data_IF_308516197805
#
_entry.id   IF_308516197805
#
_cell.length_a   1.000
_cell.length_b   1.000
_cell.length_c   1.000
_cell.angle_alpha   90.00
_cell.angle_beta   90.00
_cell.angle_gamma   90.00
#
_symmetry.space_group_name_H-M   'P 1'
#
loop_
_entity.id
_entity.type
_entity.pdbx_description
1 polymer ?
#
# COMPACT_ATOMS: atom_id res chain seq x y z
N UNK A 1 -3.15 20.86 -3.80
CA UNK A 1 -2.87 19.02 -3.32
C UNK A 1 -1.54 19.20 -2.86
N UNK A 2 -0.67 19.44 -3.15
CA UNK A 2 0.68 19.07 -2.78
C UNK A 2 0.51 19.46 -0.83
N UNK A 3 -0.20 20.54 -0.38
CA UNK A 3 -0.57 20.71 1.05
C UNK A 3 -1.31 19.30 1.35
N UNK A 4 -2.51 18.93 0.85
CA UNK A 4 -3.04 18.03 1.22
C UNK A 4 -2.65 16.54 1.01
N UNK A 5 -1.38 16.29 0.36
CA UNK A 5 -0.96 15.25 0.34
C UNK A 5 0.36 14.73 1.24
N UNK A 6 0.87 16.07 2.03
CA UNK A 6 1.63 16.43 2.66
C UNK A 6 1.01 16.06 3.89
N UNK A 7 -0.30 16.19 4.18
CA UNK A 7 -1.36 16.36 5.58
C UNK A 7 -1.54 14.69 5.44
N UNK A 8 -1.79 14.72 4.45
CA UNK A 8 -2.12 12.57 4.32
C UNK A 8 -0.73 12.02 5.19
N UNK A 9 0.11 12.35 4.60
CA UNK A 9 1.30 11.24 5.20
C UNK A 9 1.72 11.87 5.97
N UNK A 10 1.09 13.10 7.08
CA UNK A 10 1.33 13.19 8.54
C UNK A 10 0.27 12.51 9.13
N UNK A 11 -0.53 12.04 8.80
CA UNK A 11 -1.86 11.11 9.30
C UNK A 11 -1.94 10.30 9.09
N UNK A 12 -0.74 9.84 7.96
CA UNK A 12 -0.62 7.97 7.87
C UNK A 12 0.82 7.40 8.59
N UNK A 13 1.56 8.73 9.57
CA UNK A 13 2.60 8.37 10.24
C UNK A 13 2.55 8.98 11.91
N UNK A 14 1.29 9.72 12.12
CA UNK A 14 0.74 9.57 13.40
C UNK A 14 0.27 8.51 14.16
N UNK A 15 -0.44 8.41 15.17
CA UNK A 15 -1.62 7.37 16.10
C UNK A 15 -2.87 8.13 15.27
N UNK A 16 -3.32 8.90 14.29
CA UNK A 16 -4.57 9.26 13.80
C UNK A 16 -5.50 8.12 13.62
N UNK A 17 -6.90 8.45 14.17
CA UNK A 17 -8.09 7.61 14.15
C UNK A 17 -8.32 7.34 12.64
N UNK A 18 -8.29 5.95 12.49
CA UNK A 18 -8.87 5.40 11.37
C UNK A 18 -10.01 6.14 10.30
N UNK A 19 -10.70 6.47 11.30
CA UNK A 19 -11.70 7.44 10.27
C UNK A 19 -11.10 9.04 10.36
N UNK A 20 -10.40 9.62 10.34
CA UNK A 20 -9.75 10.98 10.43
C UNK A 20 -8.80 10.18 9.00
N UNK A 21 -8.25 9.30 9.22
CA UNK A 21 -7.56 8.58 7.71
C UNK A 21 -8.28 8.71 6.40
N UNK A 22 -9.61 7.86 6.72
CA UNK A 22 -10.22 7.97 6.04
C UNK A 22 -11.18 8.77 5.01
N UNK A 23 -11.78 9.68 6.45
CA UNK A 23 -11.90 10.91 5.67
C UNK A 23 -11.01 11.95 4.97
N UNK A 24 -9.70 12.03 5.01
CA UNK A 24 -8.76 12.51 4.66
C UNK A 24 -8.67 12.26 2.77
N UNK A 25 -8.23 10.56 3.01
CA UNK A 25 -8.28 10.08 2.18
C UNK A 25 -9.71 10.43 0.81
N UNK A 26 -10.54 10.92 1.16
CA UNK A 26 -12.02 10.81 0.63
C UNK A 26 -11.64 12.30 -0.01
N UNK A 27 -11.38 13.07 0.56
CA UNK A 27 -11.50 14.47 0.56
C UNK A 27 -9.87 14.65 -0.81
N UNK A 28 -9.25 14.28 -0.40
CA UNK A 28 -8.08 14.18 -1.59
C UNK A 28 -8.40 13.12 -2.61
N UNK A 29 -8.80 12.32 -2.59
CA UNK A 29 -9.30 11.40 -3.84
C UNK A 29 -10.43 12.11 -4.59
N UNK A 30 -11.35 13.27 -4.09
CA UNK A 30 -12.14 13.92 -5.00
C UNK A 30 -11.38 15.15 -5.58
N UNK A 31 -10.92 15.74 -4.62
CA UNK A 31 -9.74 17.06 -4.99
C UNK A 31 -8.89 16.71 -6.58
N UNK A 32 -8.33 15.53 -5.97
CA UNK A 32 -7.25 14.93 -7.29
C UNK A 32 -7.77 14.44 -8.29
N UNK A 33 -9.30 13.83 -8.11
CA UNK A 33 -9.93 13.53 -9.76
C UNK A 33 -10.30 14.82 -10.10
N UNK A 34 -10.88 15.74 -9.77
CA UNK A 34 -11.04 17.26 -10.40
C UNK A 34 -9.63 17.99 -10.65
N UNK A 35 -8.41 18.22 -10.36
CA UNK A 35 -7.47 18.59 -10.54
C UNK A 35 -6.82 17.78 -11.99
N UNK A 36 -6.69 16.05 -11.81
CA UNK A 36 -6.17 15.31 -13.19
C UNK A 36 -6.98 16.04 -14.08
N UNK A 37 -8.48 15.82 -13.80
CA UNK A 37 -9.34 16.28 -15.39
C UNK A 37 -9.16 17.92 -16.06
N UNK A 38 -8.87 18.16 -14.85
CA UNK A 38 -8.55 19.80 -15.28
C UNK A 38 -7.08 20.19 -15.80
N UNK A 39 -6.06 19.16 -15.55
CA UNK A 39 -4.68 18.91 -15.76
C UNK A 39 -4.90 18.24 -17.39
N UNK A 40 -5.47 16.97 -17.38
CA UNK A 40 -5.71 16.63 -19.00
C UNK A 40 -5.87 17.93 -19.90
N UNK A 41 -7.35 18.77 -19.34
CA UNK A 41 -7.14 20.08 -20.24
C UNK A 41 -6.53 20.77 -20.69
N UNK A 42 -5.40 21.11 -19.78
CA UNK A 42 -3.66 21.95 -19.80
C UNK A 42 -3.64 21.24 -20.99
N UNK A 43 -2.99 19.90 -20.78
CA UNK A 43 -2.08 19.15 -21.14
C UNK A 43 -2.64 19.20 -23.08
N UNK A 44 -4.40 19.17 -23.59
CA UNK A 44 -4.44 19.05 -24.67
C UNK A 44 -4.51 20.64 -25.11
N UNK A 45 -4.71 21.19 -24.37
CA UNK A 45 -4.10 23.12 -24.80
C UNK A 45 -2.81 23.15 -25.14
N UNK A 46 -2.03 22.64 -24.73
CA UNK A 46 -0.17 22.93 -24.82
C UNK A 46 -0.01 22.12 -26.27
N UNK A 47 1.53 22.42 -26.57
CA UNK A 47 2.15 22.12 -27.24
C UNK A 47 3.25 21.75 -27.36
N UNK A 48 4.22 20.68 -27.80
CA UNK A 48 5.22 20.94 -28.37
C UNK A 48 5.99 20.60 -26.73
N UNK A 49 7.17 21.47 -26.52
CA UNK A 49 7.91 21.07 -25.12
C UNK A 49 7.20 21.60 -24.12
N UNK A 50 6.26 22.71 -24.27
CA UNK A 50 5.58 23.10 -22.93
C UNK A 50 4.27 22.06 -22.82
N UNK A 51 3.52 21.09 -23.50
CA UNK A 51 3.02 20.34 -22.90
C UNK A 51 4.00 19.15 -22.42
N UNK A 52 4.90 18.90 -23.14
CA UNK A 52 5.98 18.01 -22.42
C UNK A 52 6.38 18.70 -20.90
N UNK A 53 6.54 19.42 -20.33
CA UNK A 53 7.19 20.47 -19.43
C UNK A 53 5.76 20.31 -18.28
N UNK A 54 4.19 20.53 -18.73
CA UNK A 54 2.98 20.14 -17.91
C UNK A 54 2.79 18.89 -17.95
N UNK A 55 2.98 17.94 -18.40
CA UNK A 55 3.53 16.42 -18.08
C UNK A 55 4.01 15.78 -17.18
N UNK A 56 5.50 16.62 -17.10
CA UNK A 56 6.61 16.50 -16.23
C UNK A 56 5.87 16.54 -14.91
N UNK A 57 5.50 18.14 -14.80
CA UNK A 57 5.80 18.70 -13.48
C UNK A 57 3.96 17.78 -12.99
N UNK A 58 3.25 17.23 -13.50
CA UNK A 58 2.62 16.37 -13.31
C UNK A 58 2.48 15.44 -12.44
N UNK A 59 3.31 14.59 -13.36
CA UNK A 59 3.55 13.64 -13.10
C UNK A 59 4.41 12.86 -11.80
N UNK A 60 4.94 14.03 -11.17
CA UNK A 60 5.33 13.72 -9.79
C UNK A 60 4.13 14.03 -8.68
N UNK A 61 3.27 14.96 -9.11
CA UNK A 61 2.10 14.93 -8.22
C UNK A 61 1.08 13.50 -8.14
N UNK A 62 1.02 13.43 -9.77
CA UNK A 62 0.49 11.50 -9.20
C UNK A 62 1.05 10.52 -8.83
N UNK A 63 2.41 10.84 -8.82
CA UNK A 63 3.40 9.62 -8.24
C UNK A 63 2.91 10.13 -6.73
N UNK A 64 3.44 11.06 -6.30
CA UNK A 64 2.92 11.34 -4.40
C UNK A 64 1.58 10.74 -4.36
N UNK A 65 0.18 11.18 -5.05
CA UNK A 65 -1.34 10.57 -4.79
C UNK A 65 -1.03 9.14 -4.75
N UNK A 66 -0.19 8.25 -5.32
CA UNK A 66 -0.37 7.00 -5.30
C UNK A 66 0.39 6.36 -4.26
N UNK A 67 1.55 7.10 -4.34
CA UNK A 67 1.96 6.58 -2.55
C UNK A 67 1.03 6.89 -1.45
N UNK A 68 1.20 8.10 -1.54
CA UNK A 68 0.51 8.48 -0.11
C UNK A 68 -0.66 7.69 0.09
N UNK A 69 -1.70 7.36 -0.94
CA UNK A 69 -2.83 7.02 -1.14
C UNK A 69 -2.63 5.43 -0.47
N UNK A 70 -1.78 4.48 -1.29
CA UNK A 70 -1.61 3.03 -0.80
C UNK A 70 -0.82 3.12 0.37
N UNK A 71 -0.33 4.44 1.01
CA UNK A 71 0.25 4.27 2.48
C UNK A 71 -0.84 4.27 3.63
N UNK A 72 -2.14 5.31 3.21
CA UNK A 72 -3.04 5.35 4.02
C UNK A 72 -4.19 3.77 3.99
N UNK A 73 -4.39 3.62 2.89
CA UNK A 73 -4.72 1.98 2.93
C UNK A 73 -3.84 0.87 3.70
N UNK A 74 -2.88 1.18 3.65
CA UNK A 74 -2.05 -0.18 4.60
C UNK A 74 -2.19 0.19 6.00
N UNK A 75 -2.16 1.14 6.07
CA UNK A 75 -2.34 1.63 7.59
C UNK A 75 -4.01 1.27 7.87
N UNK A 76 -4.68 1.23 7.42
CA UNK A 76 -6.46 1.42 7.57
C UNK A 76 -6.61 -0.49 7.77
N UNK A 77 -5.55 -0.76 7.30
CA UNK A 77 -5.99 -2.27 6.79
C UNK A 77 -5.38 -2.99 8.25
N UNK A 78 -3.79 -2.58 8.49
CA UNK A 78 -3.48 -2.92 10.16
C UNK A 78 -4.13 -2.37 11.29
N UNK A 79 -5.06 -1.01 10.78
CA UNK A 79 -5.44 -0.78 12.35
C UNK A 79 -7.13 -1.74 12.58
N UNK A 80 -7.38 -2.19 11.67
CA UNK A 80 -8.75 -2.94 11.26
C UNK A 80 -8.32 -4.25 11.61
N UNK A 81 -6.98 -5.03 12.10
CA UNK A 81 -6.98 -5.87 12.47
C UNK A 81 -7.08 -7.21 11.49
N UNK A 82 -7.51 -7.18 10.15
CA UNK A 82 -7.03 -7.40 8.72
C UNK A 82 -6.04 -7.68 8.69
N UNK A 83 -5.22 -8.96 9.28
CA UNK A 83 -3.98 -9.47 9.00
C UNK A 83 -4.30 -10.30 7.74
N UNK A 84 -3.40 -10.76 6.79
CA UNK A 84 -2.95 -11.04 5.61
C UNK A 84 -4.01 -12.37 5.69
N UNK A 85 -5.13 -12.42 4.51
CA UNK A 85 -5.84 -13.71 4.67
C UNK A 85 -5.33 -14.77 4.52
N UNK A 86 -4.34 -15.40 5.48
CA UNK A 86 -3.44 -16.43 5.47
C UNK A 86 -2.84 -17.27 6.54
N UNK A 87 -3.66 -17.51 7.48
CA UNK A 87 -3.17 -18.57 8.75
C UNK A 87 -4.51 -18.71 9.11
N UNK A 88 -4.62 -20.08 8.84
CA UNK A 88 -6.09 -20.78 9.92
C UNK A 88 -5.96 -20.30 11.28
N UNK A 89 -7.56 -20.02 11.60
CA UNK A 89 -8.50 -20.61 13.03
C UNK A 89 -7.49 -20.46 14.15
N UNK A 90 -7.61 -19.43 15.17
CA UNK A 90 -7.80 -20.09 16.34
C UNK A 90 -8.43 -18.92 17.16
N UNK A 91 -9.51 -19.40 17.82
CA UNK A 91 -10.34 -18.24 18.84
C UNK A 91 -9.90 -18.11 20.07
N UNK A 92 -10.03 -16.97 20.69
CA UNK A 92 -9.48 -16.63 22.07
C UNK A 92 -10.55 -16.81 22.92
N UNK A 93 -10.09 -18.01 23.35
CA UNK A 93 -10.61 -18.95 24.70
C UNK A 93 -9.88 -19.89 25.06
N UNK A 94 -8.59 -19.89 25.36
CA UNK A 94 -8.12 -21.08 26.19
C UNK A 94 -6.81 -20.76 27.02
N UNK A 95 -6.58 -20.96 28.01
CA UNK A 95 -5.31 -20.55 28.76
C UNK A 95 -4.20 -21.36 28.62
N UNK A 96 -3.11 -20.31 28.40
CA UNK A 96 -1.85 -20.71 28.05
C UNK A 96 -1.18 -22.21 28.69
N UNK A 97 -1.28 -22.98 28.17
CA UNK A 97 -0.86 -24.26 28.77
C UNK A 97 1.02 -24.15 27.99
N UNK A 98 1.73 -23.82 28.91
CA UNK A 98 3.12 -23.80 28.94
C UNK A 98 3.37 -25.14 27.88
N UNK A 99 3.48 -25.06 26.70
CA UNK A 99 4.01 -25.82 26.14
C UNK A 99 5.62 -26.17 26.19
N UNK A 100 6.27 -27.26 26.67
CA UNK A 100 7.40 -27.58 26.58
C UNK A 100 8.08 -27.40 25.41
N UNK A 101 9.20 -27.15 25.35
CA UNK A 101 10.25 -27.00 23.92
C UNK A 101 10.20 -28.41 23.23
N UNK A 102 9.34 -28.57 22.35
CA UNK A 102 9.26 -29.33 20.95
C UNK A 102 9.96 -29.25 20.36
N UNK A 103 11.12 -30.14 20.02
CA UNK A 103 12.32 -30.74 19.13
C UNK A 103 11.35 -30.53 17.63
N UNK A 104 11.89 -29.59 16.44
CA UNK A 104 11.71 -29.73 15.51
C UNK A 104 11.65 -30.93 14.74
N UNK A 105 10.70 -31.09 13.74
CA UNK A 105 10.87 -32.43 13.21
C UNK A 105 11.73 -32.58 11.94
N UNK A 106 12.24 -33.97 12.29
CA UNK A 106 13.29 -33.93 11.53
C UNK A 106 13.09 -34.28 9.65
N UNK A 107 13.16 -33.25 9.01
CA UNK A 107 12.60 -32.89 7.26
C UNK A 107 14.34 -33.66 6.97
N UNK A 108 13.82 -34.83 6.78
CA UNK A 108 14.82 -35.70 5.49
C UNK A 108 14.65 -34.78 3.73
N UNK A 109 15.59 -34.22 3.80
CA UNK A 109 15.81 -33.98 2.18
C UNK A 109 15.87 -35.10 1.39
N UNK A 110 14.87 -34.90 0.31
CA UNK A 110 14.74 -35.72 -0.70
C UNK A 110 16.09 -36.18 -1.64
N UNK A 111 16.88 -37.05 -1.29
CA UNK A 111 17.64 -38.06 -2.30
C UNK A 111 17.79 -37.84 -3.91
N UNK A 112 18.25 -36.68 -4.47
CA UNK A 112 18.15 -36.08 -6.03
C UNK A 112 19.25 -37.61 -7.11
N UNK A 113 18.92 -38.81 -7.40
CA UNK A 113 19.54 -39.85 -7.92
C UNK A 113 19.85 -39.26 -9.35
N UNK A 114 20.49 -38.37 -9.50
CA UNK A 114 20.84 -37.12 -10.32
C UNK A 114 21.15 -38.36 -11.78
N UNK A 115 19.62 -38.35 -12.77
CA UNK A 115 20.50 -38.51 -14.68
C UNK A 115 20.39 -37.09 -15.10
N UNK A 116 21.57 -36.72 -15.35
CA UNK A 116 21.77 -35.80 -16.00
C UNK A 116 21.34 -35.86 -17.56
N UNK A 117 20.46 -35.47 -17.81
CA UNK A 117 20.62 -35.25 -19.38
C UNK A 117 21.84 -34.90 -20.17
N UNK A 118 22.26 -36.04 -21.02
CA UNK A 118 23.12 -35.93 -21.57
C UNK A 118 22.34 -34.97 -23.06
N UNK A 119 22.78 -34.29 -23.64
CA UNK A 119 22.25 -33.20 -25.02
C UNK A 119 22.40 -34.43 -26.50
#
# INVERSE_FOLDING_TARGET
LNRLLAELDELCTSSADVFEVEEQVSLIEQSFRVADALQTEVELDLEGEERQAAIDDWALCRQNYRVGKARARARMVEARGEGPIGSGSVSPGMPAVRSSNGRLPEITLPKFTGKVLEF
#
